data_IF_017130889597
#
_entry.id   IF_017130889597
#
_cell.length_a   1.000
_cell.length_b   1.000
_cell.length_c   1.000
_cell.angle_alpha   90.00
_cell.angle_beta   90.00
_cell.angle_gamma   90.00
#
_symmetry.space_group_name_H-M   'P 1'
#
loop_
_entity.id
_entity.type
_entity.pdbx_description
1 polymer ?
#
# COMPACT_ATOMS: atom_id res chain seq x y z
N UNK A 1 10.36 -20.85 -2.49
CA UNK A 1 10.11 -19.48 -3.45
C UNK A 1 9.62 -18.27 -2.90
N UNK A 2 10.02 -17.36 -3.50
CA UNK A 2 9.32 -16.15 -3.08
C UNK A 2 7.77 -16.31 -4.33
N UNK A 3 6.76 -15.94 -3.87
CA UNK A 3 5.62 -15.81 -4.17
C UNK A 3 4.90 -14.35 -4.43
N UNK A 4 3.54 -14.06 -5.00
CA UNK A 4 3.42 -12.78 -5.00
C UNK A 4 3.45 -11.74 -3.99
N UNK A 5 2.79 -12.90 -2.45
CA UNK A 5 2.82 -11.97 -1.52
C UNK A 5 4.06 -11.31 -1.17
N UNK A 6 5.43 -12.15 -1.18
CA UNK A 6 6.58 -11.64 -1.41
C UNK A 6 6.54 -9.95 -1.44
N UNK A 7 6.67 -10.11 -3.48
CA UNK A 7 6.55 -8.38 -4.07
C UNK A 7 5.46 -7.77 -3.40
N UNK A 8 4.37 -8.06 -3.39
CA UNK A 8 2.97 -7.00 -2.49
C UNK A 8 3.95 -6.74 -1.20
N UNK A 9 4.70 -7.32 -0.16
CA UNK A 9 5.34 -6.77 0.73
C UNK A 9 6.47 -5.81 0.63
N UNK A 10 6.83 -6.20 -0.36
CA UNK A 10 8.15 -5.24 -0.77
C UNK A 10 8.00 -3.87 -1.79
N UNK A 11 6.79 -4.04 -2.30
CA UNK A 11 6.01 -3.14 -2.64
C UNK A 11 5.51 -1.59 -1.47
N UNK A 12 4.63 -2.82 -0.43
CA UNK A 12 4.50 -2.24 0.73
C UNK A 12 5.55 -1.40 1.16
N UNK A 13 7.20 -1.85 1.53
CA UNK A 13 8.08 -1.79 2.14
C UNK A 13 8.40 -0.20 1.92
N UNK A 14 8.56 -0.33 0.22
CA UNK A 14 8.87 0.73 -0.55
C UNK A 14 8.04 2.10 -1.00
N UNK A 15 6.99 1.84 -1.17
CA UNK A 15 5.88 2.73 -0.92
C UNK A 15 5.41 3.53 0.24
N UNK A 16 5.49 2.95 1.37
CA UNK A 16 5.17 3.67 2.81
C UNK A 16 6.24 3.96 3.45
N UNK A 17 7.63 3.39 3.04
CA UNK A 17 9.04 4.12 3.78
C UNK A 17 9.99 4.24 3.21
N UNK A 18 10.47 3.79 1.64
CA UNK A 18 11.63 3.84 1.13
C UNK A 18 11.15 5.11 0.43
N UNK A 19 10.04 5.27 -0.25
CA UNK A 19 10.10 6.56 -1.55
C UNK A 19 8.64 7.72 -0.81
N UNK A 20 8.74 7.12 0.84
CA UNK A 20 7.99 8.44 1.10
C UNK A 20 8.95 9.74 2.10
N UNK A 21 9.08 10.92 1.37
CA UNK A 21 10.22 11.75 1.63
C UNK A 21 9.56 12.81 3.04
N UNK A 22 10.93 13.01 3.75
CA UNK A 22 10.26 13.69 4.95
C UNK A 22 8.90 14.75 5.51
N UNK A 23 8.79 15.67 4.21
CA UNK A 23 7.84 16.54 3.25
C UNK A 23 6.38 15.58 3.47
N UNK A 24 6.26 14.32 2.78
CA UNK A 24 5.11 13.46 2.79
C UNK A 24 4.69 13.32 4.82
N UNK A 25 5.53 12.66 4.89
CA UNK A 25 5.78 12.43 6.48
C UNK A 25 5.00 13.21 7.20
N UNK A 26 5.64 14.67 7.24
CA UNK A 26 5.28 15.55 8.34
C UNK A 26 4.01 16.01 7.70
N UNK A 27 3.24 16.76 6.74
CA UNK A 27 2.30 16.93 6.34
C UNK A 27 0.90 16.24 5.60
N UNK A 28 1.41 14.76 5.52
CA UNK A 28 0.04 13.64 5.00
C UNK A 28 -1.14 13.89 5.98
N UNK A 29 -0.72 14.38 7.37
CA UNK A 29 -1.91 14.26 8.32
C UNK A 29 -2.70 15.52 8.32
N UNK A 30 -2.53 16.56 7.92
CA UNK A 30 -2.65 17.93 7.80
C UNK A 30 -2.98 18.34 6.41
N UNK A 31 -2.54 17.97 4.96
CA UNK A 31 -2.89 18.58 4.02
C UNK A 31 -3.61 17.25 3.41
N UNK A 32 -4.67 17.26 2.84
CA UNK A 32 -5.09 16.09 2.08
C UNK A 32 -4.48 15.78 0.36
N UNK A 33 -3.83 17.01 -0.20
CA UNK A 33 -3.22 16.80 -0.93
C UNK A 33 -2.04 16.11 -1.35
N UNK A 34 -1.28 16.20 0.15
CA UNK A 34 -0.14 15.65 0.54
C UNK A 34 -0.63 13.87 0.80
N UNK A 35 -1.32 13.70 1.52
CA UNK A 35 -2.24 12.36 1.69
C UNK A 35 -2.21 11.49 0.48
N UNK A 36 -3.32 12.42 -0.50
CA UNK A 36 -3.38 12.05 -1.70
C UNK A 36 -2.36 11.22 -2.47
N UNK A 37 -1.17 12.41 -2.75
CA UNK A 37 0.08 12.34 -3.14
C UNK A 37 0.78 10.53 -2.63
N UNK A 38 0.92 10.70 -1.17
CA UNK A 38 1.60 9.28 -0.62
C UNK A 38 0.79 8.18 -1.02
N UNK A 39 -0.44 8.29 -0.70
CA UNK A 39 -1.68 6.96 -1.20
C UNK A 39 -0.99 6.83 -2.59
N UNK A 40 -1.29 7.61 -3.77
CA UNK A 40 -0.49 7.30 -5.00
C UNK A 40 0.80 6.97 -5.23
N UNK A 41 1.42 7.30 -4.43
CA UNK A 41 3.01 6.73 -4.73
C UNK A 41 2.83 5.37 -4.09
N UNK A 42 2.30 4.91 -3.16
CA UNK A 42 2.15 3.72 -2.86
C UNK A 42 1.24 2.95 -3.24
N UNK A 43 0.23 3.19 -4.25
CA UNK A 43 -0.33 2.15 -4.79
C UNK A 43 0.41 2.05 -5.81
N UNK A 44 0.78 2.86 -6.65
CA UNK A 44 2.22 2.83 -7.90
C UNK A 44 2.41 1.96 -7.54
N UNK A 45 3.63 2.12 -6.65
CA UNK A 45 4.82 1.09 -6.04
C UNK A 45 4.01 -0.02 -5.83
N UNK A 46 3.15 -0.35 -5.22
CA UNK A 46 2.43 -1.74 -5.52
C UNK A 46 2.59 -2.68 -6.21
N UNK A 47 1.57 -1.95 -7.25
CA UNK A 47 1.05 -2.23 -8.33
C UNK A 47 2.15 -2.77 -9.26
N UNK A 48 3.74 -1.54 -9.66
CA UNK A 48 4.76 -2.02 -9.71
C UNK A 48 5.82 -2.93 -9.45
N UNK A 49 5.61 -3.33 -8.21
CA UNK A 49 6.46 -4.78 -7.53
C UNK A 49 5.42 -5.94 -7.90
N UNK A 50 3.75 -5.90 -7.79
CA UNK A 50 3.65 -6.80 -8.18
C UNK A 50 3.24 -7.37 -9.48
N UNK A 51 3.46 -6.35 -10.54
CA UNK A 51 3.64 -6.85 -12.49
C UNK A 51 4.90 -7.71 -12.02
N UNK A 52 6.18 -6.73 -11.32
CA UNK A 52 7.45 -7.81 -11.88
C UNK A 52 6.85 -8.76 -11.07
N UNK A 53 6.74 -9.65 -10.26
CA UNK A 53 6.74 -10.25 -9.50
C UNK A 53 5.33 -11.39 -10.24
N UNK A 54 4.53 -11.16 -10.73
CA UNK A 54 4.01 -11.78 -11.83
C UNK A 54 4.36 -12.22 -12.88
N UNK A 55 5.26 -11.55 -13.68
CA UNK A 55 6.75 -11.63 -14.62
C UNK A 55 7.97 -12.28 -14.13
N UNK A 56 8.16 -12.19 -13.06
CA UNK A 56 9.56 -12.97 -13.09
C UNK A 56 8.90 -14.52 -12.24
N UNK A 57 7.74 -14.51 -11.57
CA UNK A 57 6.81 -16.25 -11.26
C UNK A 57 6.14 -16.40 -12.70
N UNK A 58 6.35 -16.36 -13.96
CA UNK A 58 5.76 -16.66 -14.93
C UNK A 58 3.61 -17.15 -14.97
N UNK A 59 3.36 -16.00 -14.06
CA UNK A 59 2.00 -16.02 -13.31
C UNK A 59 1.42 -15.11 -14.22
N UNK A 60 -0.13 -14.78 -13.69
CA UNK A 60 -1.01 -14.61 -14.18
C UNK A 60 -0.94 -12.97 -15.02
N UNK A 61 -1.30 -13.22 -16.31
CA UNK A 61 -1.59 -11.66 -17.09
C UNK A 61 -1.28 -10.45 -16.08
N UNK A 62 -0.65 -9.30 -16.10
CA UNK A 62 -0.86 -8.15 -15.54
C UNK A 62 -0.37 -7.17 -16.01
N UNK A 63 -0.75 -5.81 -16.10
CA UNK A 63 -2.43 -4.90 -16.06
C UNK A 63 -3.59 -6.47 -16.58
N UNK A 64 -4.50 -6.17 -15.62
CA UNK A 64 -5.53 -6.46 -15.99
C UNK A 64 -6.83 -5.19 -14.98
N UNK A 65 -7.89 -5.62 -15.77
CA UNK A 65 -9.10 -4.69 -15.07
C UNK A 65 -9.65 -5.16 -13.68
N UNK A 66 -8.91 -6.73 -13.10
CA UNK A 66 -9.46 -6.45 -12.00
C UNK A 66 -8.31 -6.33 -11.25
N UNK A 67 -6.98 -6.38 -11.48
CA UNK A 67 -5.70 -5.70 -10.75
C UNK A 67 -6.08 -4.41 -10.94
N UNK A 68 -6.56 -3.48 -11.54
CA UNK A 68 -6.87 -2.04 -11.18
C UNK A 68 -7.92 -2.38 -10.81
N UNK A 69 -9.04 -2.78 -10.44
CA UNK A 69 -9.91 -2.34 -9.42
C UNK A 69 -9.50 -2.50 -8.04
N UNK A 70 -8.35 -3.43 -7.40
CA UNK A 70 -7.55 -4.13 -6.49
C UNK A 70 -6.76 -3.02 -5.84
N UNK A 71 -6.11 -2.38 -7.07
CA UNK A 71 -5.24 -1.17 -6.70
C UNK A 71 -5.98 -0.10 -6.05
N UNK A 72 -7.44 0.18 -6.98
CA UNK A 72 -8.54 1.52 -6.54
C UNK A 72 -8.57 1.60 -5.03
N UNK A 73 -8.99 -0.24 -5.03
CA UNK A 73 -9.79 -0.45 -3.07
C UNK A 73 -8.79 -0.06 -2.34
N UNK A 74 -7.04 -0.58 -2.31
CA UNK A 74 -6.09 0.10 -1.76
C UNK A 74 -5.74 1.65 -1.25
N UNK A 75 -6.31 2.27 -2.64
CA UNK A 75 -5.62 3.60 -2.89
C UNK A 75 -7.12 4.04 -1.75
N UNK A 76 -7.99 3.53 -1.89
CA UNK A 76 -9.40 4.22 -0.84
C UNK A 76 -9.20 3.84 0.70
N UNK A 77 -8.80 2.61 0.67
CA UNK A 77 -8.59 1.39 2.03
C UNK A 77 -7.18 2.37 3.07
N UNK A 78 -6.08 3.05 1.99
CA UNK A 78 -4.80 3.34 2.89
C UNK A 78 -5.15 4.40 3.02
N UNK A 79 -5.35 5.30 1.74
CA UNK A 79 -6.20 6.66 2.79
C UNK A 79 -6.91 7.30 3.57
N UNK A 80 -8.54 6.12 3.70
CA UNK A 80 -8.99 6.15 4.55
C UNK A 80 -8.23 5.92 5.85
N UNK A 81 -7.56 4.93 6.15
CA UNK A 81 -6.66 4.48 7.14
C UNK A 81 -6.01 5.63 8.20
N UNK A 82 -4.80 6.40 6.85
CA UNK A 82 -3.88 7.47 7.55
C UNK A 82 -4.90 8.89 7.64
N UNK A 83 -6.46 8.66 6.74
CA UNK A 83 -7.14 10.21 7.22
C UNK A 83 -7.81 9.76 8.69
N UNK A 84 -7.79 8.66 8.99
CA UNK A 84 -8.38 8.34 10.41
C UNK A 84 -7.71 7.98 11.60
N UNK A 85 -6.28 7.65 11.16
CA UNK A 85 -5.03 7.86 12.39
C UNK A 85 -4.47 9.12 12.29
N UNK A 86 -4.34 10.22 11.62
CA UNK A 86 -4.15 11.56 11.83
C UNK A 86 -5.28 12.09 12.07
N UNK A 87 -6.72 12.24 12.67
CA UNK A 87 -7.35 12.34 13.38
C UNK A 87 -8.40 12.30 14.45
N UNK A 88 -7.83 10.79 14.60
CA UNK A 88 -8.46 10.64 15.81
C UNK A 88 -7.33 9.38 16.59
N UNK A 89 -6.27 9.35 16.22
CA UNK A 89 -5.07 8.59 17.41
C UNK A 89 -4.32 9.37 17.70
N UNK A 90 -3.34 9.32 18.95
CA UNK A 90 -2.51 10.04 19.68
C UNK A 90 -1.07 9.51 18.93
N UNK A 91 -0.93 9.28 18.15
CA UNK A 91 0.66 8.42 17.37
C UNK A 91 0.91 7.70 18.39
N UNK A 92 0.32 6.53 19.36
CA UNK A 92 0.62 6.08 20.15
C UNK A 92 1.74 4.65 18.93
N UNK A 93 2.16 3.97 19.78
CA UNK A 93 3.13 2.48 19.06
C UNK A 93 2.07 1.38 18.51
N UNK A 94 1.45 1.24 19.37
CA UNK A 94 -0.18 0.61 19.39
C UNK A 94 -0.65 0.81 17.74
N UNK A 95 -1.16 2.08 17.60
CA UNK A 95 -1.70 2.70 16.25
C UNK A 95 -0.93 2.15 15.39
N UNK A 96 0.32 2.29 15.34
CA UNK A 96 1.49 2.14 14.06
C UNK A 96 1.28 0.60 14.03
N UNK A 97 1.49 -0.36 15.02
CA UNK A 97 1.56 -2.07 14.37
C UNK A 97 0.01 -2.32 14.11
N UNK A 98 -1.13 -1.93 14.19
CA UNK A 98 -2.51 -2.70 13.89
C UNK A 98 -2.55 -1.38 12.30
N UNK A 99 -1.82 -0.63 12.16
CA UNK A 99 -1.87 0.31 10.93
C UNK A 99 -1.22 -0.41 9.71
N UNK A 100 0.03 -1.34 10.46
CA UNK A 100 1.10 -1.98 9.50
C UNK A 100 0.15 -3.35 9.59
N UNK A 101 -0.22 -3.71 10.36
CA UNK A 101 -1.15 -5.53 10.37
C UNK A 101 -2.34 -5.31 9.71
N UNK A 102 -2.99 -3.95 9.40
CA UNK A 102 -3.87 -3.57 8.24
C UNK A 102 -3.92 -3.64 7.21
N UNK A 103 -2.07 -3.27 7.06
CA UNK A 103 -2.11 -3.30 5.39
C UNK A 103 -1.56 -4.66 5.31
N UNK A 104 -0.74 -5.37 6.42
CA UNK A 104 -0.44 -6.52 5.63
C UNK A 104 -1.83 -8.01 5.59
N UNK A 105 -2.41 -7.21 6.11
CA UNK A 105 -3.81 -8.45 5.68
C UNK A 105 -4.25 -8.41 4.87
N UNK A 106 -4.44 -7.06 3.88
CA UNK A 106 -4.93 -6.55 2.82
C UNK A 106 -4.26 -7.38 1.67
N UNK A 107 -2.43 -6.92 1.79
CA UNK A 107 -1.64 -7.61 0.69
C UNK A 107 -1.74 -9.16 1.10
N UNK A 108 -2.41 -9.36 2.26
CA UNK A 108 -2.55 -11.28 2.12
C UNK A 108 -3.92 -11.69 1.41
N UNK A 109 -4.69 -10.85 1.80
CA UNK A 109 -6.00 -11.34 0.61
C UNK A 109 -5.81 -11.04 -0.60
N UNK A 110 -5.35 -9.97 -1.11
CA UNK A 110 -4.86 -9.70 -2.47
C UNK A 110 -4.18 -11.09 -2.85
N UNK A 111 -3.41 -11.60 -2.59
CA UNK A 111 -2.62 -12.97 -2.69
C UNK A 111 -3.93 -14.21 -2.81
N UNK A 112 -4.30 -14.31 -2.12
CA UNK A 112 -5.62 -15.11 -1.72
C UNK A 112 -7.04 -14.67 -3.36
N UNK A 113 -7.08 -13.97 -3.74
CA UNK A 113 -8.06 -13.72 -4.78
C UNK A 113 -7.58 -13.45 -5.58
N UNK A 114 -6.23 -13.37 -6.55
CA UNK A 114 -5.38 -13.25 -6.97
C UNK A 114 -4.42 -14.03 -7.56
#
# INVERSE_FOLDING_TARGET
MPDTLFFLILGHIFGDFALQTDHMAKYKGSNKAILSLHVLVYVVTIGAFWWIGEYLLDQRPFPTLFAGGILATLYVQHWLQDHIKSNKTNGGKHAFFVDQAAHLAVLYIIRIIY
#
